data_IF_919751234262
#
_entry.id   IF_919751234262
#
_cell.length_a   1.000
_cell.length_b   1.000
_cell.length_c   1.000
_cell.angle_alpha   90.00
_cell.angle_beta   90.00
_cell.angle_gamma   90.00
#
_symmetry.space_group_name_H-M   'P 1'
#
loop_
_entity.id
_entity.type
_entity.pdbx_description
1 polymer ?
#
# COMPACT_ATOMS: atom_id res chain seq x y z
N UNK A 1 -63.06 -55.49 -45.51
CA UNK A 1 -63.66 -54.33 -46.04
C UNK A 1 -64.86 -53.95 -45.06
N UNK A 2 -64.80 -53.16 -44.78
CA UNK A 2 -65.89 -51.87 -43.77
C UNK A 2 -64.94 -51.96 -42.28
N UNK A 3 -65.04 -51.36 -41.73
CA UNK A 3 -65.26 -49.93 -41.49
C UNK A 3 -65.00 -49.09 -40.20
N UNK A 4 -65.01 -47.79 -39.99
CA UNK A 4 -64.35 -46.70 -38.47
C UNK A 4 -65.82 -46.27 -38.21
N UNK A 5 -65.86 -46.67 -36.87
CA UNK A 5 -65.92 -45.55 -35.76
C UNK A 5 -65.68 -45.78 -34.56
N UNK A 6 -65.29 -44.71 -34.17
CA UNK A 6 -65.24 -44.03 -33.00
C UNK A 6 -65.54 -43.81 -31.55
N UNK A 7 -65.29 -44.54 -30.26
CA UNK A 7 -66.26 -44.10 -29.22
C UNK A 7 -65.59 -43.11 -28.30
N UNK A 8 -66.42 -41.88 -28.01
CA UNK A 8 -66.18 -40.87 -27.48
C UNK A 8 -65.96 -41.28 -25.74
N UNK A 9 -65.14 -40.69 -24.95
CA UNK A 9 -65.03 -40.64 -23.85
C UNK A 9 -65.89 -39.55 -22.89
N UNK A 10 -66.66 -39.77 -21.76
CA UNK A 10 -67.23 -38.59 -21.29
C UNK A 10 -66.93 -38.06 -20.33
N UNK A 11 -66.98 -36.42 -19.74
CA UNK A 11 -66.13 -35.71 -19.41
C UNK A 11 -66.56 -35.71 -17.52
N UNK A 12 -65.69 -35.49 -17.24
CA UNK A 12 -65.86 -35.63 -15.25
C UNK A 12 -65.20 -34.17 -15.06
N UNK A 13 -65.25 -33.31 -13.74
CA UNK A 13 -65.24 -32.25 -13.64
C UNK A 13 -63.72 -32.27 -13.39
N UNK A 14 -62.82 -30.90 -12.98
CA UNK A 14 -61.59 -30.42 -13.11
C UNK A 14 -61.13 -30.29 -11.51
N UNK A 15 -60.77 -31.20 -11.05
CA UNK A 15 -60.17 -31.04 -9.47
C UNK A 15 -58.58 -30.30 -9.77
N UNK A 16 -58.88 -28.97 -8.98
CA UNK A 16 -57.83 -27.90 -8.77
C UNK A 16 -56.57 -28.43 -8.39
N UNK A 17 -55.62 -28.53 -9.51
CA UNK A 17 -54.27 -28.50 -9.03
C UNK A 17 -53.38 -27.14 -8.00
N UNK A 18 -53.53 -27.41 -6.90
CA UNK A 18 -52.74 -26.85 -6.04
C UNK A 18 -51.25 -26.19 -6.71
N UNK A 19 -51.26 -25.07 -7.02
CA UNK A 19 -49.70 -24.70 -7.69
C UNK A 19 -48.92 -24.95 -5.97
N UNK A 20 -48.33 -25.36 -6.25
CA UNK A 20 -47.58 -25.58 -4.65
C UNK A 20 -46.47 -23.53 -5.29
N UNK A 21 -46.61 -22.77 -4.51
CA UNK A 21 -45.29 -21.49 -5.25
C UNK A 21 -44.55 -21.72 -4.82
N UNK A 22 -43.74 -22.42 -5.29
CA UNK A 22 -41.93 -22.27 -4.66
C UNK A 22 -41.61 -20.82 -4.57
N UNK A 23 -41.08 -19.89 -3.78
CA UNK A 23 -41.36 -18.86 -3.00
C UNK A 23 -39.68 -18.62 -3.83
N UNK A 24 -39.51 -18.00 -4.74
CA UNK A 24 -38.09 -18.00 -5.80
C UNK A 24 -37.85 -16.87 -4.96
N UNK A 25 -36.70 -17.43 -4.07
CA UNK A 25 -35.94 -17.07 -2.56
C UNK A 25 -34.97 -16.00 -3.26
N UNK A 26 -35.28 -14.77 -3.97
CA UNK A 26 -34.74 -13.88 -4.74
C UNK A 26 -33.07 -14.13 -4.41
N UNK A 27 -31.82 -14.77 -4.78
CA UNK A 27 -30.56 -14.46 -4.10
C UNK A 27 -30.58 -13.62 -4.80
N UNK A 28 -30.30 -12.10 -3.97
CA UNK A 28 -29.79 -10.86 -4.03
C UNK A 28 -27.83 -11.54 -3.67
N UNK A 29 -27.64 -11.69 -5.30
CA UNK A 29 -26.05 -11.34 -5.64
C UNK A 29 -25.90 -9.71 -5.17
N UNK A 30 -25.02 -10.01 -3.77
CA UNK A 30 -24.50 -8.73 -3.34
C UNK A 30 -23.73 -8.44 -4.53
N UNK A 31 -24.41 -7.19 -5.39
CA UNK A 31 -23.14 -6.67 -6.35
C UNK A 31 -21.96 -6.19 -5.58
N UNK A 32 -21.31 -7.00 -5.98
CA UNK A 32 -19.69 -6.44 -5.59
C UNK A 32 -19.39 -5.34 -5.98
N UNK A 33 -19.73 -4.09 -5.57
CA UNK A 33 -19.73 -2.65 -5.79
C UNK A 33 -17.72 -2.49 -5.95
N UNK A 34 -17.87 -2.49 -7.66
CA UNK A 34 -15.81 -1.93 -7.12
C UNK A 34 -15.32 -0.97 -6.85
N UNK A 35 -14.81 -1.36 -5.93
CA UNK A 35 -14.02 -0.45 -4.81
C UNK A 35 -12.64 0.20 -5.60
N UNK A 36 -13.84 1.81 -5.73
CA UNK A 36 -12.87 2.87 -6.12
C UNK A 36 -11.81 3.61 -5.50
N UNK A 37 -11.02 2.31 -4.92
CA UNK A 37 -10.14 2.35 -3.86
C UNK A 37 -8.43 2.45 -4.78
N UNK A 38 -7.56 3.10 -4.23
CA UNK A 38 -5.81 2.81 -4.90
C UNK A 38 -5.69 2.49 -3.18
N UNK A 39 -4.67 1.55 -3.58
CA UNK A 39 -3.95 1.02 -2.42
C UNK A 39 -2.31 1.00 -2.60
N UNK A 40 -1.65 1.75 -2.07
CA UNK A 40 -0.14 1.49 -2.36
C UNK A 40 1.01 1.56 -1.28
N UNK A 41 2.48 1.22 -1.15
CA UNK A 41 2.81 1.45 0.00
C UNK A 41 4.19 1.99 -0.25
N UNK A 42 5.38 2.11 0.71
CA UNK A 42 6.54 1.74 0.91
C UNK A 42 6.94 1.23 1.93
N UNK A 43 7.88 0.27 1.85
CA UNK A 43 8.41 -0.47 3.18
C UNK A 43 9.14 0.67 4.12
N UNK A 44 8.99 0.69 5.15
CA UNK A 44 9.46 1.09 6.90
C UNK A 44 10.50 0.38 7.12
N UNK A 45 10.37 -0.43 7.33
CA UNK A 45 11.30 -1.99 8.40
C UNK A 45 11.29 -1.50 9.12
N UNK A 46 11.91 -2.63 10.52
CA UNK A 46 12.50 -2.02 11.20
C UNK A 46 13.64 -2.14 12.08
N UNK A 47 14.53 -1.48 12.71
CA UNK A 47 16.07 -1.08 13.25
C UNK A 47 15.82 -1.30 14.93
N UNK A 48 14.72 -1.68 15.41
CA UNK A 48 14.94 -1.93 16.73
C UNK A 48 14.47 -3.42 16.80
N UNK A 49 15.89 -4.46 17.64
CA UNK A 49 15.91 -5.49 17.67
C UNK A 49 15.09 -6.34 18.90
N UNK A 50 14.74 -5.38 20.06
CA UNK A 50 14.11 -5.36 20.71
C UNK A 50 11.92 -5.94 20.24
N UNK A 51 11.61 -5.46 19.05
CA UNK A 51 10.51 -5.87 18.91
C UNK A 51 10.37 -6.95 17.97
N UNK A 52 11.70 -7.73 17.58
CA UNK A 52 11.53 -9.04 17.05
C UNK A 52 10.70 -10.09 18.17
N UNK A 53 10.75 -9.78 18.71
CA UNK A 53 9.98 -10.81 20.14
C UNK A 53 8.37 -11.09 19.82
N UNK A 54 7.53 -9.87 19.14
CA UNK A 54 6.25 -9.61 18.79
C UNK A 54 6.15 -10.44 17.19
N UNK A 55 7.23 -11.06 16.76
CA UNK A 55 6.84 -11.55 15.28
C UNK A 55 7.00 -12.78 15.72
N UNK A 56 5.59 -13.67 15.80
CA UNK A 56 5.74 -15.00 16.41
C UNK A 56 4.69 -15.82 14.89
N UNK A 57 4.69 -17.62 14.80
CA UNK A 57 4.33 -18.32 14.11
C UNK A 57 2.80 -18.14 14.11
N UNK A 58 2.35 -18.39 15.63
CA UNK A 58 0.94 -18.23 15.90
C UNK A 58 0.66 -16.34 16.29
N UNK A 59 -0.89 -16.69 15.76
CA UNK A 59 -1.86 -15.84 16.24
C UNK A 59 -1.04 -14.06 15.20
N UNK A 60 0.00 -14.64 14.17
CA UNK A 60 -0.27 -14.07 13.03
C UNK A 60 -0.21 -14.73 11.77
N UNK A 61 -1.22 -13.22 10.97
CA UNK A 61 -0.58 -13.42 9.43
C UNK A 61 0.31 -12.47 8.56
N UNK A 62 0.75 -13.69 7.81
CA UNK A 62 1.54 -12.48 7.11
C UNK A 62 0.86 -11.96 5.90
N UNK A 63 1.75 -10.30 5.70
CA UNK A 63 1.47 -9.10 5.29
C UNK A 63 0.61 -9.41 4.52
N UNK A 64 1.04 -10.49 3.23
CA UNK A 64 0.71 -10.24 1.92
C UNK A 64 -0.61 -11.18 1.83
N UNK A 65 -1.55 -11.71 3.14
CA UNK A 65 -2.90 -12.50 3.29
C UNK A 65 -3.37 -11.51 3.34
N UNK A 66 -2.68 -10.81 4.50
CA UNK A 66 -3.86 -9.26 5.46
C UNK A 66 -3.92 -8.33 4.24
N UNK A 67 -2.91 -7.94 3.18
CA UNK A 67 -3.03 -7.11 1.83
C UNK A 67 -4.47 -7.33 1.03
N UNK A 68 -4.22 -9.02 0.73
CA UNK A 68 -5.39 -9.30 -0.28
C UNK A 68 -6.92 -9.62 0.68
N UNK A 69 -7.30 -9.42 2.05
CA UNK A 69 -7.90 -9.42 2.48
C UNK A 69 -8.61 -8.17 2.40
N UNK A 70 -8.13 -7.49 3.37
CA UNK A 70 -8.73 -6.10 3.30
C UNK A 70 -8.72 -5.32 2.11
N UNK A 71 -7.77 -5.59 0.70
CA UNK A 71 -8.07 -4.65 -0.66
C UNK A 71 -9.63 -5.55 -1.22
N UNK A 72 -9.66 -6.93 -0.56
CA UNK A 72 -11.38 -7.54 -1.25
C UNK A 72 -12.57 -7.54 -0.29
N UNK A 73 -11.77 -6.75 0.80
CA UNK A 73 -13.54 -6.24 1.85
C UNK A 73 -13.35 -4.87 1.86
N UNK A 74 -12.56 -4.26 1.96
CA UNK A 74 -12.72 -2.60 2.83
C UNK A 74 -13.93 -1.90 1.71
N UNK A 75 -14.30 -1.33 2.24
CA UNK A 75 -15.37 -0.05 1.47
C UNK A 75 -14.71 1.29 1.20
N UNK A 76 -13.82 1.46 2.71
CA UNK A 76 -13.10 2.84 3.04
C UNK A 76 -12.12 2.80 3.37
N UNK A 77 -11.06 3.87 3.25
CA UNK A 77 -9.50 3.88 3.98
C UNK A 77 -9.82 3.16 5.57
N UNK A 78 -10.41 3.37 6.08
CA UNK A 78 -10.43 3.31 7.90
C UNK A 78 -11.27 1.44 7.63
N UNK A 79 -12.16 1.28 6.87
CA UNK A 79 -12.21 0.00 6.97
C UNK A 79 -10.98 -1.03 6.34
N UNK A 80 -10.36 -0.67 5.54
CA UNK A 80 -9.31 -1.25 5.09
C UNK A 80 -8.15 -1.31 6.17
N UNK A 81 -7.85 -0.16 6.92
CA UNK A 81 -6.94 -0.18 8.06
C UNK A 81 -7.51 -0.90 9.22
N UNK A 82 -8.37 -1.29 9.56
CA UNK A 82 -9.27 -1.94 10.64
C UNK A 82 -9.25 -3.63 9.95
N UNK A 83 -9.13 -3.79 9.09
CA UNK A 83 -9.29 -5.31 8.34
C UNK A 83 -7.58 -5.62 8.41
N UNK A 84 -6.87 -5.03 7.93
CA UNK A 84 -5.69 -4.67 7.46
C UNK A 84 -4.53 -5.21 8.99
N UNK A 85 -5.14 -4.23 9.78
CA UNK A 85 -4.27 -4.66 11.15
C UNK A 85 -3.92 -5.81 12.15
N UNK A 86 -5.29 -6.64 11.26
CA UNK A 86 -5.67 -7.68 12.43
C UNK A 86 -4.52 -8.61 12.56
N UNK A 87 -4.47 -9.50 12.92
CA UNK A 87 -3.01 -10.19 12.98
C UNK A 87 -1.79 -9.79 12.64
N UNK A 88 -1.58 -8.17 12.93
CA UNK A 88 -0.32 -8.10 12.60
C UNK A 88 1.02 -8.92 12.69
N UNK A 89 2.10 -9.30 12.12
CA UNK A 89 2.70 -10.16 11.48
C UNK A 89 4.06 -9.74 12.10
N UNK A 90 4.21 -8.18 12.36
CA UNK A 90 5.48 -7.60 12.28
C UNK A 90 6.39 -7.67 11.24
N UNK A 91 6.00 -8.13 9.89
CA UNK A 91 6.64 -9.03 8.67
C UNK A 91 6.22 -8.12 7.91
N UNK A 92 7.27 -7.84 6.67
CA UNK A 92 7.06 -6.60 5.51
C UNK A 92 6.44 -5.58 5.98
N UNK A 93 6.95 -4.51 7.19
CA UNK A 93 6.77 -3.51 7.80
C UNK A 93 6.54 -2.17 6.66
N UNK A 94 5.53 -1.54 6.36
CA UNK A 94 5.26 -0.87 5.12
C UNK A 94 4.03 0.57 6.05
N UNK A 95 4.37 1.76 5.38
CA UNK A 95 3.24 2.76 5.19
C UNK A 95 2.58 2.37 4.12
N UNK A 96 1.34 2.29 4.69
CA UNK A 96 0.23 2.04 3.52
C UNK A 96 -0.14 3.81 3.04
N UNK A 97 -0.72 3.80 2.12
CA UNK A 97 -1.50 4.70 1.80
C UNK A 97 -2.87 4.18 0.79
N UNK A 98 -3.79 4.73 1.84
CA UNK A 98 -5.23 4.15 1.21
C UNK A 98 -5.64 5.47 0.34
N UNK A 99 -6.15 5.83 -1.00
CA UNK A 99 -6.69 6.62 -1.53
C UNK A 99 -8.09 6.08 -1.72
N UNK A 100 -9.30 6.72 -1.35
CA UNK A 100 -10.65 6.46 -2.07
C UNK A 100 -11.24 7.91 -2.58
N UNK A 101 -11.44 7.09 -3.96
CA UNK A 101 -11.72 8.20 -5.18
C UNK A 101 -13.40 8.72 -4.64
N UNK A 102 -13.57 7.54 -3.97
CA UNK A 102 -15.67 8.14 -3.77
C UNK A 102 -15.45 9.41 -2.97
N UNK A 103 -14.39 9.54 -2.10
CA UNK A 103 -14.60 10.94 -1.15
C UNK A 103 -13.86 11.94 -1.67
N UNK A 104 -13.47 11.90 -2.83
CA UNK A 104 -12.69 13.19 -3.66
C UNK A 104 -13.63 13.80 -4.83
N UNK A 105 -13.78 14.68 -4.61
CA UNK A 105 -14.88 15.74 -5.33
C UNK A 105 -13.73 16.91 -6.49
N UNK A 106 -13.70 16.57 -8.02
CA UNK A 106 -12.95 17.11 -8.67
C UNK A 106 -13.42 18.78 -8.76
N UNK A 107 -12.48 19.96 -8.37
CA UNK A 107 -12.63 21.04 -8.48
C UNK A 107 -13.65 21.11 -6.70
N UNK A 108 -13.71 20.33 -6.12
CA UNK A 108 -14.13 20.69 -4.79
C UNK A 108 -12.97 21.53 -3.53
N UNK A 109 -14.06 22.00 -2.46
CA UNK A 109 -13.30 21.94 -1.52
C UNK A 109 -12.53 20.78 -0.99
N UNK A 110 -12.17 20.86 0.53
CA UNK A 110 -11.28 19.83 1.19
C UNK A 110 -12.37 18.87 2.38
N UNK A 111 -12.56 17.85 1.56
CA UNK A 111 -13.83 17.20 2.41
C UNK A 111 -13.71 16.71 3.50
N UNK A 112 -12.27 17.02 4.42
CA UNK A 112 -11.62 17.33 5.71
C UNK A 112 -11.24 15.81 6.44
N UNK A 113 -12.42 14.76 5.66
CA UNK A 113 -12.15 13.29 6.25
C UNK A 113 -12.46 12.53 4.73
N UNK A 114 -11.77 11.14 4.90
CA UNK A 114 -11.96 10.04 4.17
C UNK A 114 -11.00 9.82 2.42
N UNK A 115 -10.51 11.18 2.31
CA UNK A 115 -10.09 10.49 0.70
C UNK A 115 -8.72 10.28 1.16
N UNK A 116 -7.88 10.30 2.16
CA UNK A 116 -6.70 9.70 2.33
C UNK A 116 -6.03 9.15 3.64
N UNK A 117 -6.20 7.77 3.74
CA UNK A 117 -5.53 7.03 4.98
C UNK A 117 -4.20 6.59 5.01
N UNK A 118 -3.53 6.45 6.23
CA UNK A 118 -2.40 6.33 6.22
C UNK A 118 -2.37 5.47 7.32
N UNK A 119 -1.72 4.66 7.14
CA UNK A 119 -1.02 2.83 8.05
C UNK A 119 0.17 2.96 8.14
N UNK A 120 0.65 2.95 9.35
CA UNK A 120 2.08 2.31 9.51
C UNK A 120 2.26 0.94 10.29
N UNK A 121 2.75 0.15 10.10
CA UNK A 121 3.04 -1.25 10.63
C UNK A 121 5.00 -1.40 11.21
N UNK A 122 4.82 -1.76 11.98
CA UNK A 122 6.02 -2.29 12.73
C UNK A 122 5.84 -3.57 13.84
N UNK A 123 6.55 -4.57 14.13
CA UNK A 123 6.50 -5.56 14.90
C UNK A 123 5.81 -4.82 16.07
N UNK A 124 4.39 -5.58 16.63
CA UNK A 124 3.77 -5.35 17.85
C UNK A 124 3.25 -3.87 18.06
N UNK A 125 2.83 -3.07 16.91
CA UNK A 125 2.37 -1.57 16.77
C UNK A 125 1.84 -1.39 15.23
N UNK A 126 0.49 -0.87 14.95
CA UNK A 126 0.11 -0.08 13.65
C UNK A 126 -0.56 0.79 14.22
N UNK A 127 -0.14 1.68 13.57
CA UNK A 127 -0.64 3.09 13.96
C UNK A 127 -1.56 3.83 12.62
N UNK A 128 -2.85 4.26 12.72
CA UNK A 128 -3.18 4.66 11.70
C UNK A 128 -3.76 5.66 11.90
N UNK A 129 -4.28 6.95 10.80
CA UNK A 129 -4.69 8.32 10.79
C UNK A 129 -5.24 8.55 9.61
N UNK A 130 -6.29 9.17 9.66
CA UNK A 130 -7.29 10.25 8.45
C UNK A 130 -6.00 10.93 8.11
N UNK A 131 -5.09 11.11 6.71
CA UNK A 131 -4.27 12.30 6.76
C UNK A 131 -5.01 13.44 5.46
N UNK A 132 -6.41 13.38 5.19
CA UNK A 132 -7.02 13.91 4.15
C UNK A 132 -6.62 15.61 4.80
N UNK A 133 -6.94 15.70 5.65
CA UNK A 133 -6.45 17.52 5.91
C UNK A 133 -5.47 17.56 5.67
N UNK A 134 -4.37 17.16 5.93
CA UNK A 134 -3.03 17.27 5.17
C UNK A 134 -2.71 17.58 4.17
N UNK A 135 -3.36 16.35 3.64
CA UNK A 135 -3.30 16.64 1.82
C UNK A 135 -3.84 17.43 1.11
N UNK A 136 -4.69 17.89 1.66
CA UNK A 136 -4.98 19.29 0.96
C UNK A 136 -4.38 20.42 1.51
N UNK A 137 -4.24 20.61 2.94
CA UNK A 137 -2.99 21.56 3.15
C UNK A 137 -1.49 22.06 2.34
N UNK A 138 -0.91 20.47 2.31
CA UNK A 138 0.18 20.42 1.65
C UNK A 138 -0.20 20.19 0.17
N UNK A 139 -1.13 20.03 -0.69
CA UNK A 139 -1.42 19.77 -1.60
C UNK A 139 -0.24 18.35 -2.38
N UNK A 140 -0.04 17.41 -1.19
CA UNK A 140 0.34 16.36 -1.82
C UNK A 140 0.94 15.61 -0.77
N UNK A 141 0.96 14.11 -0.74
CA UNK A 141 1.59 13.25 -0.22
C UNK A 141 2.73 12.19 -0.69
N UNK A 142 3.79 12.13 0.32
CA UNK A 142 5.39 11.73 -0.19
C UNK A 142 5.55 10.72 0.56
N UNK A 143 6.01 9.34 0.09
CA UNK A 143 6.45 8.19 0.61
C UNK A 143 7.77 7.63 0.62
N UNK A 144 8.63 7.25 1.34
CA UNK A 144 10.02 7.09 0.91
C UNK A 144 10.78 6.67 1.98
N UNK A 145 10.17 5.30 2.48
CA UNK A 145 11.02 4.22 3.41
C UNK A 145 10.83 4.90 4.88
N UNK A 146 11.09 5.85 4.41
CA UNK A 146 10.96 6.56 6.46
C UNK A 146 9.31 6.81 6.73
N UNK A 147 9.21 6.42 7.77
CA UNK A 147 7.40 6.31 8.94
C UNK A 147 7.09 7.98 9.24
N UNK A 148 6.14 8.21 9.06
CA UNK A 148 5.66 9.81 9.06
C UNK A 148 5.16 9.68 10.36
N UNK A 149 4.73 8.83 11.04
CA UNK A 149 3.96 8.68 13.11
C UNK A 149 5.17 8.98 13.54
N UNK A 150 5.62 9.87 14.54
CA UNK A 150 6.45 10.08 15.27
C UNK A 150 6.69 8.92 16.20
N UNK A 151 5.39 8.38 16.81
CA UNK A 151 5.66 7.17 17.78
C UNK A 151 6.08 5.93 16.73
N UNK A 152 5.99 5.79 15.49
CA UNK A 152 6.39 4.76 15.10
C UNK A 152 8.36 5.08 14.57
N UNK A 153 8.49 5.93 14.13
CA UNK A 153 9.49 6.70 13.69
C UNK A 153 10.77 6.14 15.02
N UNK A 154 10.00 6.79 16.42
CA UNK A 154 11.07 6.31 17.68
C UNK A 154 10.64 5.02 17.96
N UNK A 155 9.64 4.45 17.84
CA UNK A 155 9.45 2.89 18.61
C UNK A 155 10.65 2.05 17.35
N UNK A 156 10.66 2.10 16.35
CA UNK A 156 11.62 1.29 15.04
C UNK A 156 12.91 1.63 15.06
N UNK A 157 13.95 2.40 16.05
CA UNK A 157 14.89 2.72 16.44
C UNK A 157 15.62 3.81 15.57
N UNK A 158 14.89 4.59 14.64
CA UNK A 158 15.59 5.41 13.86
C UNK A 158 16.36 6.94 14.08
N UNK A 159 15.87 7.11 15.61
CA UNK A 159 16.92 7.91 16.27
C UNK A 159 17.88 7.68 16.13
N UNK A 160 18.61 6.67 16.73
CA UNK A 160 19.81 6.40 16.58
C UNK A 160 20.55 6.71 15.70
N UNK A 161 19.76 6.03 14.41
CA UNK A 161 20.26 5.66 13.02
C UNK A 161 20.58 7.40 12.46
N UNK A 162 19.44 8.52 13.03
CA UNK A 162 19.69 9.81 12.82
C UNK A 162 21.33 10.45 13.57
N UNK A 163 21.21 9.79 14.79
CA UNK A 163 22.34 10.26 15.49
C UNK A 163 23.67 9.92 15.05
N UNK A 164 23.64 8.70 14.54
CA UNK A 164 25.02 8.38 13.88
C UNK A 164 25.10 9.02 12.64
N UNK A 165 24.21 8.88 11.77
CA UNK A 165 24.49 8.73 10.00
C UNK A 165 23.41 10.41 9.78
N UNK A 166 22.75 11.02 10.38
CA UNK A 166 22.47 12.42 10.30
C UNK A 166 21.27 12.45 9.33
N UNK A 167 21.25 13.25 8.43
CA UNK A 167 20.02 13.53 7.74
C UNK A 167 19.07 12.85 6.69
N UNK A 168 20.27 11.57 6.19
CA UNK A 168 19.30 10.67 5.53
C UNK A 168 18.61 9.10 6.04
N UNK A 169 18.75 9.53 7.67
CA UNK A 169 17.61 8.55 8.25
C UNK A 169 16.12 9.61 8.88
N UNK A 170 16.56 11.18 8.38
CA UNK A 170 15.33 12.05 8.89
C UNK A 170 14.34 12.08 8.02
N UNK A 171 12.87 12.19 8.60
CA UNK A 171 11.97 12.03 7.87
C UNK A 171 11.90 13.19 6.74
N UNK A 172 12.07 14.64 7.47
CA UNK A 172 11.97 15.81 6.99
C UNK A 172 13.31 16.48 6.36
N UNK A 173 14.14 15.51 6.16
CA UNK A 173 15.66 16.10 5.89
C UNK A 173 16.19 14.57 4.80
N UNK A 174 15.45 13.69 4.32
CA UNK A 174 16.16 13.00 3.83
C UNK A 174 16.16 13.28 2.22
N UNK A 175 17.23 13.21 1.40
CA UNK A 175 17.35 13.29 0.38
C UNK A 175 15.79 12.93 -0.74
N UNK A 176 15.29 12.02 -0.85
CA UNK A 176 13.88 12.01 -1.06
C UNK A 176 12.70 13.14 -0.71
N UNK A 177 13.12 13.20 0.46
CA UNK A 177 11.97 14.04 1.21
C UNK A 177 12.43 15.51 0.89
N UNK A 178 13.95 15.75 0.42
CA UNK A 178 13.90 17.11 -0.35
C UNK A 178 13.61 17.41 -1.61
N UNK A 179 13.97 16.51 -2.37
CA UNK A 179 13.17 16.47 -4.07
C UNK A 179 12.07 16.58 -4.14
N UNK A 180 11.51 15.58 -3.02
CA UNK A 180 9.91 16.13 -3.28
C UNK A 180 9.01 17.65 -2.82
N UNK A 181 10.04 17.89 -1.55
CA UNK A 181 9.92 18.86 -1.11
C UNK A 181 9.67 20.35 -2.34
N UNK A 182 10.97 20.43 -3.03
CA UNK A 182 11.47 21.56 -3.96
C UNK A 182 10.05 20.93 -5.33
N UNK A 183 10.26 19.49 -5.76
CA UNK A 183 9.96 19.34 -6.97
C UNK A 183 8.37 19.02 -7.12
N UNK A 184 7.33 18.51 -6.22
CA UNK A 184 6.57 17.82 -6.23
C UNK A 184 5.54 19.00 -6.91
N UNK A 185 5.68 20.48 -7.04
CA UNK A 185 4.55 21.18 -7.52
C UNK A 185 4.82 21.78 -9.02
N UNK A 186 5.60 20.82 -9.48
CA UNK A 186 6.15 21.06 -10.90
C UNK A 186 4.95 20.04 -11.63
N UNK A 187 4.53 18.87 -10.57
CA UNK A 187 3.62 17.96 -11.23
C UNK A 187 2.35 18.24 -11.29
N UNK A 188 1.59 18.26 -12.55
CA UNK A 188 0.34 19.29 -13.15
C UNK A 188 -0.64 18.16 -14.15
N UNK A 189 0.18 16.83 -14.50
CA UNK A 189 -0.63 16.23 -15.28
C UNK A 189 0.15 14.95 -15.13
N UNK A 190 -0.28 13.74 -15.84
CA UNK A 190 0.13 12.14 -15.57
C UNK A 190 2.06 12.07 -15.95
N UNK A 191 1.91 12.89 -17.30
CA UNK A 191 3.22 12.90 -17.70
C UNK A 191 4.36 13.79 -17.00
N UNK A 192 4.11 14.62 -16.39
CA UNK A 192 4.91 15.63 -15.23
C UNK A 192 5.03 14.82 -14.25
N UNK A 193 3.93 13.85 -13.32
CA UNK A 193 3.65 12.44 -12.67
C UNK A 193 5.19 11.53 -13.23
N UNK A 194 5.29 11.13 -14.12
CA UNK A 194 6.15 10.24 -14.42
C UNK A 194 7.27 10.40 -14.55
N UNK A 195 7.69 11.90 -14.84
CA UNK A 195 9.11 12.58 -14.95
C UNK A 195 9.56 12.55 -13.11
N UNK A 196 8.89 13.27 -12.73
CA UNK A 196 9.04 13.01 -11.06
C UNK A 196 9.14 12.26 -10.76
N UNK A 197 8.58 11.26 -10.42
CA UNK A 197 9.12 9.61 -10.63
C UNK A 197 10.10 8.83 -10.63
N UNK A 198 10.41 9.32 -12.34
CA UNK A 198 11.45 8.22 -13.02
C UNK A 198 12.28 9.45 -12.39
N UNK A 199 12.32 10.38 -11.52
CA UNK A 199 13.51 11.40 -11.67
C UNK A 199 15.18 10.86 -10.31
N UNK A 200 15.85 10.70 -11.47
CA UNK A 200 17.37 10.17 -11.08
C UNK A 200 18.18 11.05 -10.11
N UNK A 201 17.34 12.50 -10.89
CA UNK A 201 18.46 14.04 -10.32
C UNK A 201 19.54 13.83 -10.86
N UNK A 202 20.17 15.06 -11.04
CA UNK A 202 21.58 15.41 -11.26
C UNK A 202 22.61 14.91 -10.31
N UNK A 203 22.12 13.76 -9.20
CA UNK A 203 23.58 13.57 -8.04
C UNK A 203 24.45 13.07 -9.25
N UNK A 204 25.20 13.44 -7.98
CA UNK A 204 26.98 13.37 -8.41
C UNK A 204 27.04 12.18 -9.31
N UNK A 205 27.90 11.97 -10.10
CA UNK A 205 28.22 10.67 -10.79
C UNK A 205 28.55 9.60 -9.21
N UNK A 206 28.12 8.51 -9.29
CA UNK A 206 27.99 7.44 -8.13
C UNK A 206 27.34 7.84 -7.35
N UNK A 207 26.36 8.43 -7.09
CA UNK A 207 26.02 8.34 -5.98
C UNK A 207 23.76 8.47 -6.29
N UNK A 208 23.47 7.69 -7.27
CA UNK A 208 22.21 7.30 -7.46
C UNK A 208 21.27 7.10 -6.46
N UNK A 209 21.66 6.55 -5.05
CA UNK A 209 20.96 6.24 -4.38
C UNK A 209 20.07 8.08 -3.14
N UNK A 210 20.48 8.66 -3.52
CA UNK A 210 19.82 9.77 -3.06
C UNK A 210 18.31 9.87 -4.43
N UNK A 211 18.00 9.09 -5.36
CA UNK A 211 17.18 9.45 -6.60
C UNK A 211 15.94 8.73 -5.83
N UNK A 212 14.76 9.47 -6.52
CA UNK A 212 13.15 8.95 -6.59
C UNK A 212 12.92 7.50 -7.18
N UNK A 213 13.97 7.52 -8.24
CA UNK A 213 14.01 6.03 -8.81
C UNK A 213 15.30 6.11 -9.11
N UNK A 214 15.58 5.25 -7.64
CA UNK A 214 17.20 4.65 -7.82
C UNK A 214 17.79 3.49 -8.73
N UNK A 215 18.93 3.96 -9.18
CA UNK A 215 19.54 3.05 -9.77
C UNK A 215 20.52 2.54 -9.15
N UNK A 216 20.65 1.21 -9.30
CA UNK A 216 21.76 0.23 -8.31
C UNK A 216 23.31 0.28 -9.57
N UNK A 217 22.63 -0.01 -10.72
CA UNK A 217 23.78 -0.60 -11.18
C UNK A 217 24.02 0.67 -11.70
N UNK A 218 23.70 1.83 -11.68
CA UNK A 218 24.95 3.02 -12.47
C UNK A 218 25.65 3.47 -11.02
N UNK A 219 25.89 2.97 -10.09
CA UNK A 219 26.63 3.04 -8.83
C UNK A 219 28.05 2.87 -8.87
N UNK A 220 28.08 2.01 -10.38
CA UNK A 220 29.71 0.68 -10.06
C UNK A 220 30.65 1.79 -10.43
N UNK A 221 31.59 1.79 -9.36
CA UNK A 221 33.11 1.54 -9.94
C UNK A 221 34.38 2.54 -10.06
N UNK A 222 34.25 4.24 -9.12
CA UNK A 222 35.18 4.96 -8.97
C UNK A 222 36.41 4.52 -8.38
N UNK A 223 36.82 2.97 -8.21
CA UNK A 223 37.82 2.30 -7.70
C UNK A 223 38.80 1.57 -8.20
N UNK A 224 38.47 1.60 -9.71
CA UNK A 224 39.39 0.71 -10.23
C UNK A 224 40.42 1.63 -11.73
N UNK A 225 40.30 2.70 -11.73
CA UNK A 225 40.97 3.63 -12.62
C UNK A 225 42.10 4.72 -12.08
N UNK A 226 42.39 4.39 -10.83
CA UNK A 226 43.38 5.59 -10.32
C UNK A 226 44.44 4.39 -9.00
N UNK A 227 44.54 3.74 -9.30
CA UNK A 227 45.70 3.10 -8.18
C UNK A 227 46.34 2.51 -8.42
N UNK A 228 47.59 2.96 -9.83
CA UNK A 228 48.88 2.75 -10.08
C UNK A 228 49.54 3.55 -8.97
N UNK A 229 49.53 3.04 -7.30
CA UNK A 229 50.44 3.10 -6.21
C UNK A 229 49.76 2.68 -4.80
N UNK A 230 50.47 1.67 -4.02
CA UNK A 230 49.47 0.93 -2.93
C UNK A 230 49.55 1.80 -1.91
N UNK A 231 48.24 1.73 -1.39
CA UNK A 231 48.06 2.22 0.13
C UNK A 231 46.72 0.81 0.17
N UNK A 232 46.39 -0.07 1.26
CA UNK A 232 45.55 -0.91 1.47
C UNK A 232 44.05 -0.53 1.47
N UNK A 233 43.30 -1.29 1.29
CA UNK A 233 41.76 -0.78 1.17
C UNK A 233 41.58 -1.49 2.74
N UNK A 234 40.57 -0.05 3.27
CA UNK A 234 39.84 -0.63 4.26
C UNK A 234 38.97 -1.41 4.13
N UNK A 235 38.51 -2.62 3.92
CA UNK A 235 37.03 -2.94 4.27
C UNK A 235 35.90 -3.29 5.14
N UNK A 236 34.94 -1.91 4.02
CA UNK A 236 33.64 -2.37 4.71
C UNK A 236 32.64 -2.76 4.18
N UNK A 237 32.55 -4.02 4.45
CA UNK A 237 31.50 -5.19 3.41
C UNK A 237 30.21 -4.28 3.74
N UNK A 238 29.57 -4.90 2.89
CA UNK A 238 28.56 -4.69 2.83
C UNK A 238 27.61 -5.83 3.64
N UNK A 239 26.42 -5.43 4.27
CA UNK A 239 25.31 -6.63 4.91
C UNK A 239 25.06 -7.15 4.62
N UNK A 240 25.37 -8.40 4.13
CA UNK A 240 24.60 -9.11 3.43
C UNK A 240 22.86 -9.74 3.42
N UNK A 241 22.63 -9.15 2.24
CA UNK A 241 20.77 -9.98 1.71
C UNK A 241 21.04 -11.26 1.92
N UNK A 242 20.53 -12.00 2.44
CA UNK A 242 20.78 -13.48 3.05
C UNK A 242 19.14 -13.87 3.00
N UNK A 243 18.85 -14.64 1.44
CA UNK A 243 17.61 -15.62 1.49
C UNK A 243 16.61 -15.64 2.89
#
# INVERSE_FOLDING_TARGET
MRGHESPQCPSGPRGEREVVKCSRRERRRSRVRPCSQVTLETTIGNRNPSLWKFVQPQDAVMEWVRNIVANRLASDGATWAETFKRFNSGTYNNQWMIVDYKAFVPGGPSAGSGVLTVLEQIPGMVVVADKTAELYEKTYWASYNIPSFESVFNASGLPGLVAQYGDWFSYDRSPRAQIFRRDQSLVHDVDSMIQLIRCVGDSEPGVTWHALCCSLSLTQTSQHTRAGRGVAPLSVSPAGWGH
#
